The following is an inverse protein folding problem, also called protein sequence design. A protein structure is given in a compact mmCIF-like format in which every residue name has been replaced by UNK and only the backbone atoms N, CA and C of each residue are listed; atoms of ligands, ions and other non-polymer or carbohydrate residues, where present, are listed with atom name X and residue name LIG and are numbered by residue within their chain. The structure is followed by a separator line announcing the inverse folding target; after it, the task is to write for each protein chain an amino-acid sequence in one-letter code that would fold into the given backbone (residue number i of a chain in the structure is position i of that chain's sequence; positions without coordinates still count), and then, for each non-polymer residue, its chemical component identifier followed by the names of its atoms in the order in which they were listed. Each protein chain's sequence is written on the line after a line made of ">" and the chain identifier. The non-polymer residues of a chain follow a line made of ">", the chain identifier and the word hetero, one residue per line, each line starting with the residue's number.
data_IF_622876250583
#
_entry.id   IF_622876250583
#
_cell.length_a   1.000
_cell.length_b   1.000
_cell.length_c   1.000
_cell.angle_alpha   90.00
_cell.angle_beta   90.00
_cell.angle_gamma   90.00
#
_symmetry.space_group_name_H-M   'P 1'
#
loop_
_entity.id
_entity.type
_entity.pdbx_description
1 polymer ?
#
# COMPACT_ATOMS: atom_id res chain seq x y z
N UNK A 1 7.55 -11.67 15.68
CA UNK A 1 7.63 -12.37 14.51
C UNK A 1 6.65 -11.25 13.76
N UNK A 2 6.66 -10.89 12.37
CA UNK A 2 5.98 -9.82 11.98
C UNK A 2 4.40 -10.36 11.69
N UNK A 3 3.47 -10.30 12.30
CA UNK A 3 1.71 -10.59 12.21
C UNK A 3 1.32 -9.68 10.78
N UNK A 4 1.68 -8.85 10.32
CA UNK A 4 1.55 -8.03 9.05
C UNK A 4 2.39 -7.47 8.19
N UNK A 5 2.29 -7.63 7.17
CA UNK A 5 3.42 -7.33 5.94
C UNK A 5 2.76 -5.71 5.43
N UNK A 6 3.64 -5.06 5.86
CA UNK A 6 3.63 -3.64 5.20
C UNK A 6 4.82 -3.29 4.10
N UNK A 7 3.95 -3.24 3.15
CA UNK A 7 4.55 -2.64 1.65
C UNK A 7 4.60 -0.54 1.37
N UNK A 8 5.61 -0.56 1.12
CA UNK A 8 5.74 1.18 0.43
C UNK A 8 5.99 0.60 -0.90
N UNK A 9 5.85 1.60 -2.18
CA UNK A 9 5.71 1.86 -3.48
C UNK A 9 5.98 3.21 -3.52
N UNK A 10 7.04 3.18 -3.80
CA UNK A 10 7.38 5.06 -4.38
C UNK A 10 7.94 5.05 -5.43
N UNK A 11 7.91 6.30 -6.33
CA UNK A 11 7.69 6.69 -7.07
C UNK A 11 7.19 7.88 -8.12
N UNK A 12 7.25 8.00 -9.31
CA UNK A 12 6.42 9.55 -10.46
C UNK A 12 5.26 8.81 -10.49
N UNK A 13 4.44 10.30 -10.35
CA UNK A 13 3.32 10.38 -10.87
C UNK A 13 2.98 10.00 -12.36
N UNK A 14 1.98 9.24 -12.59
CA UNK A 14 1.82 8.38 -13.57
C UNK A 14 2.89 6.96 -14.60
N UNK A 15 3.72 6.14 -13.52
CA UNK A 15 4.01 5.08 -13.65
C UNK A 15 3.24 3.95 -13.10
N UNK A 16 1.79 4.60 -12.59
CA UNK A 16 1.05 3.07 -12.16
C UNK A 16 0.91 2.80 -10.92
N UNK A 17 2.13 3.66 -9.83
CA UNK A 17 1.90 3.37 -8.74
C UNK A 17 0.81 2.66 -7.76
N UNK A 18 0.26 4.06 -7.69
CA UNK A 18 -1.02 3.79 -6.82
C UNK A 18 -1.64 2.14 -7.61
N UNK A 19 -1.71 2.01 -8.72
CA UNK A 19 -2.15 1.12 -9.29
C UNK A 19 -1.96 -0.53 -8.93
N UNK A 20 -0.47 -0.10 -8.82
CA UNK A 20 0.27 -1.48 -8.04
C UNK A 20 -0.42 -1.84 -6.73
N UNK A 21 -0.41 -0.83 -6.01
CA UNK A 21 -1.22 -1.23 -4.58
C UNK A 21 -2.09 -1.60 -4.84
N UNK A 22 -3.00 -1.21 -5.48
CA UNK A 22 -4.45 -1.71 -5.52
C UNK A 22 -4.60 -3.23 -5.77
N UNK A 23 -3.49 -3.47 -7.28
CA UNK A 23 -3.65 -4.95 -7.42
C UNK A 23 -3.29 -5.33 -6.50
N UNK A 24 -2.22 -5.35 -5.84
CA UNK A 24 -1.72 -6.49 -4.80
C UNK A 24 -3.04 -6.49 -3.49
N UNK A 25 -3.58 -5.27 -3.08
CA UNK A 25 -4.46 -5.31 -2.10
C UNK A 25 -5.29 -6.01 -2.63
N UNK A 26 -5.86 -6.04 -3.49
CA UNK A 26 -7.00 -6.79 -4.40
C UNK A 26 -6.91 -8.24 -4.51
N UNK A 27 -5.60 -8.42 -4.92
CA UNK A 27 -5.12 -10.19 -4.55
C UNK A 27 -4.76 -10.60 -3.07
N UNK A 28 -4.69 -9.58 -2.14
CA UNK A 28 -4.73 -9.87 -0.57
C UNK A 28 -5.95 -10.25 0.02
N UNK A 29 -7.27 -9.35 -0.63
CA UNK A 29 -8.60 -10.04 -0.51
C UNK A 29 -8.64 -11.15 -0.82
N UNK A 30 -8.67 -11.35 -2.32
CA UNK A 30 -9.02 -12.53 -2.95
C UNK A 30 -8.37 -13.89 -2.24
N UNK A 31 -7.67 -13.75 -1.57
CA UNK A 31 -6.96 -14.82 -0.48
C UNK A 31 -7.28 -14.64 0.71
N UNK A 32 -8.54 -14.35 0.89
CA UNK A 32 -8.81 -14.01 2.54
C UNK A 32 -7.97 -13.13 2.98
N UNK A 33 -7.42 -12.57 2.98
CA UNK A 33 -6.64 -11.54 3.87
C UNK A 33 -7.42 -10.24 3.99
N UNK A 34 -7.10 -9.16 4.99
CA UNK A 34 -7.38 -7.97 5.35
C UNK A 34 -6.08 -7.05 4.51
N UNK A 35 -6.40 -6.11 3.62
CA UNK A 35 -5.68 -5.54 3.16
C UNK A 35 -6.00 -4.02 2.70
N UNK A 36 -5.02 -2.62 3.47
CA UNK A 36 -5.20 -1.41 3.54
C UNK A 36 -4.83 -0.98 2.81
N UNK A 37 -5.15 0.16 1.87
CA UNK A 37 -4.12 0.74 1.32
C UNK A 37 -4.08 2.24 1.33
N UNK A 38 -3.18 3.26 1.73
CA UNK A 38 -2.96 4.48 1.28
C UNK A 38 -2.19 5.17 0.68
N UNK A 39 -2.74 5.80 -0.29
CA UNK A 39 -2.01 6.30 -1.48
C UNK A 39 -1.82 7.84 -0.86
N UNK A 40 -0.28 8.13 -1.37
CA UNK A 40 -0.25 9.90 -0.98
C UNK A 40 0.49 10.06 -2.02
N UNK A 41 -0.10 11.28 -2.34
CA UNK A 41 0.58 12.24 -3.64
C UNK A 41 0.71 13.43 -3.33
N UNK A 42 2.08 13.94 -3.75
CA UNK A 42 2.28 15.68 -3.72
C UNK A 42 1.24 16.23 -4.66
N UNK A 43 1.08 17.72 -4.79
CA UNK A 43 0.33 18.52 -5.52
C UNK A 43 0.25 18.81 -6.65
N UNK A 44 1.29 17.85 -7.31
CA UNK A 44 1.54 17.21 -8.33
C UNK A 44 0.95 16.47 -9.28
N UNK A 45 0.28 16.15 -9.92
CA UNK A 45 -0.22 14.84 -10.62
C UNK A 45 0.50 14.19 -11.72
N UNK A 46 1.08 15.03 -12.01
CA UNK A 46 2.02 14.17 -13.18
C UNK A 46 3.52 14.68 -12.82
N UNK A 47 4.84 14.17 -12.99
CA UNK A 47 5.67 14.29 -12.36
C UNK A 47 6.26 14.53 -11.03
N UNK A 48 4.74 14.37 -10.08
CA UNK A 48 5.30 14.19 -8.83
C UNK A 48 5.47 13.29 -7.74
N UNK A 49 6.46 13.39 -6.70
CA UNK A 49 6.36 12.05 -5.72
C UNK A 49 5.05 11.65 -5.47
N UNK A 50 5.03 10.18 -6.01
CA UNK A 50 3.90 9.56 -5.27
C UNK A 50 4.27 8.46 -4.69
N UNK A 51 3.93 7.89 -3.98
CA UNK A 51 3.86 6.46 -2.26
C UNK A 51 2.47 6.24 -2.42
N UNK A 52 2.57 4.97 -1.81
CA UNK A 52 1.50 3.91 -1.83
C UNK A 52 2.04 3.30 -0.58
N UNK A 53 1.00 3.00 0.19
CA UNK A 53 1.75 2.66 1.46
C UNK A 53 0.68 1.32 1.58
N UNK A 54 0.87 -0.37 1.62
CA UNK A 54 -0.12 -0.96 1.92
C UNK A 54 0.06 -2.16 2.90
N UNK A 55 -0.68 -2.58 3.66
CA UNK A 55 -1.14 -3.35 5.02
C UNK A 55 -1.31 -4.19 4.86
N UNK A 56 -0.72 -5.66 4.47
CA UNK A 56 -1.90 -7.01 4.77
C UNK A 56 -1.31 -8.06 5.58
N UNK A 57 -2.79 -8.23 6.46
CA UNK A 57 -2.95 -9.19 7.49
C UNK A 57 -3.95 -10.19 7.29
N UNK A 58 -3.68 -11.00 8.02
CA UNK A 58 -4.77 -12.14 8.51
C UNK A 58 -6.00 -11.54 9.74
N UNK A 59 -5.61 -11.23 10.23
CA UNK A 59 -6.18 -10.06 11.67
C UNK A 59 -6.35 -9.32 11.10
N UNK A 60 -7.91 -8.31 11.73
CA UNK A 60 -8.48 -7.37 11.67
C UNK A 60 -7.05 -6.00 11.67
N UNK A 61 -6.93 -5.08 10.98
CA UNK A 61 -5.79 -4.05 10.84
C UNK A 61 -7.13 -2.72 11.61
N UNK A 62 -6.39 -2.68 13.03
CA UNK A 62 -6.74 -1.32 13.90
C UNK A 62 -5.99 -0.49 13.56
N UNK A 63 -5.42 -0.46 12.73
CA UNK A 63 -4.79 1.63 12.28
C UNK A 63 -4.13 1.54 10.79
N UNK A 64 -4.91 2.10 9.88
CA UNK A 64 -4.17 1.97 8.53
C UNK A 64 -2.71 2.80 8.11
N UNK A 65 -1.98 2.71 8.83
CA UNK A 65 -1.06 3.28 8.84
C UNK A 65 0.56 2.58 9.34
N UNK A 66 1.45 2.98 8.24
CA UNK A 66 2.62 1.57 8.43
C UNK A 66 3.36 2.31 9.63
N UNK A 67 3.49 1.30 10.65
CA UNK A 67 4.74 1.61 11.71
C UNK A 67 5.95 0.81 11.32
N UNK A 68 6.05 -0.30 10.74
CA UNK A 68 7.52 -1.07 10.19
C UNK A 68 7.97 -1.13 8.73
N UNK A 69 8.36 -0.68 7.81
CA UNK A 69 8.59 -1.29 6.67
C UNK A 69 9.08 -2.68 6.31
N UNK A 70 8.55 -3.18 5.77
CA UNK A 70 9.24 -4.73 5.39
C UNK A 70 9.51 -4.82 4.45
N UNK A 71 8.62 -4.12 3.43
CA UNK A 71 9.41 -3.84 2.02
C UNK A 71 9.30 -2.48 1.32
#
# INVERSE_FOLDING_TARGET
>A
MYKDLEIKISGTGGQGIVVAGEILAKGAVLKNYNASVIPSYGSQVKGGCVEVQIIISKEFIPAPFVGQLNI
#
